data_IF_084232907962
#
_entry.id   IF_084232907962
#
_cell.length_a   1.000
_cell.length_b   1.000
_cell.length_c   1.000
_cell.angle_alpha   90.00
_cell.angle_beta   90.00
_cell.angle_gamma   90.00
#
_symmetry.space_group_name_H-M   'P 1'
#
loop_
_entity.id
_entity.type
_entity.pdbx_description
1 polymer ?
#
# COMPACT_ATOMS: atom_id res chain seq x y z
N UNK A 1 3.45 -12.13 1.70
CA UNK A 1 2.52 -12.52 0.89
C UNK A 1 3.70 -13.62 -0.02
N UNK A 2 2.69 -13.91 -1.63
CA UNK A 2 3.55 -15.03 -2.30
C UNK A 2 4.08 -14.39 -3.38
N UNK A 3 4.03 -13.49 -3.37
CA UNK A 3 5.21 -12.32 -3.93
C UNK A 3 6.21 -12.03 -3.41
N UNK A 4 6.79 -12.26 -2.10
CA UNK A 4 7.46 -11.38 -0.82
C UNK A 4 8.78 -12.02 -1.55
N UNK A 5 10.00 -11.31 -1.43
CA UNK A 5 11.39 -11.36 -1.78
C UNK A 5 11.40 -11.34 -3.21
N UNK A 6 10.27 -11.32 -4.18
CA UNK A 6 10.71 -11.16 -5.34
C UNK A 6 10.63 -9.97 -6.47
N UNK A 7 11.38 -10.10 -7.54
CA UNK A 7 11.24 -8.51 -8.01
C UNK A 7 10.16 -8.39 -9.06
N UNK A 8 10.20 -7.46 -9.67
CA UNK A 8 9.01 -7.11 -10.38
C UNK A 8 8.87 -7.72 -11.81
N UNK A 9 10.56 -8.27 -11.97
CA UNK A 9 10.75 -9.36 -13.09
C UNK A 9 10.37 -10.58 -13.34
N UNK A 10 10.44 -10.82 -11.99
CA UNK A 10 10.21 -12.62 -11.60
C UNK A 10 8.66 -12.22 -11.46
N UNK A 11 8.12 -11.29 -11.07
CA UNK A 11 6.94 -11.76 -10.62
C UNK A 11 5.74 -11.67 -11.92
N UNK A 12 6.17 -10.82 -12.89
CA UNK A 12 5.74 -11.20 -14.26
C UNK A 12 5.80 -12.27 -15.05
N UNK A 13 7.16 -12.87 -14.72
CA UNK A 13 7.33 -13.92 -15.07
C UNK A 13 6.64 -15.49 -14.51
N UNK A 14 6.72 -15.39 -13.10
CA UNK A 14 6.06 -16.75 -12.57
C UNK A 14 4.76 -16.30 -11.91
N UNK A 15 4.05 -14.92 -12.35
CA UNK A 15 2.70 -14.49 -11.68
C UNK A 15 2.23 -13.91 -12.87
N UNK A 16 2.01 -13.87 -14.04
CA UNK A 16 2.13 -13.06 -15.41
C UNK A 16 0.07 -12.53 -14.55
N UNK A 17 -0.43 -13.23 -14.79
CA UNK A 17 -2.21 -13.39 -14.00
C UNK A 17 -2.08 -12.27 -12.99
N UNK A 18 -1.75 -12.12 -11.81
CA UNK A 18 -1.79 -11.44 -10.90
C UNK A 18 -0.96 -10.03 -10.83
N UNK A 19 0.34 -9.89 -12.14
CA UNK A 19 1.11 -8.82 -12.03
C UNK A 19 0.17 -7.94 -13.23
N UNK A 20 -0.61 -8.70 -13.90
CA UNK A 20 -1.70 -7.96 -14.70
C UNK A 20 -2.95 -7.31 -13.99
N UNK A 21 -3.42 -8.33 -13.27
CA UNK A 21 -4.70 -7.80 -12.23
C UNK A 21 -4.20 -6.37 -11.03
N UNK A 22 -2.99 -6.62 -10.73
CA UNK A 22 -2.54 -5.71 -9.81
C UNK A 22 -2.14 -4.26 -10.41
N UNK A 23 -1.92 -4.72 -12.15
CA UNK A 23 -1.80 -3.24 -12.92
C UNK A 23 -3.26 -2.42 -13.39
N UNK A 24 -4.07 -3.16 -13.21
CA UNK A 24 -5.51 -2.83 -13.61
C UNK A 24 -6.01 -2.10 -12.55
N UNK A 25 -5.38 -2.77 -11.05
CA UNK A 25 -6.85 -2.52 -9.94
C UNK A 25 -5.89 -2.17 -8.56
N UNK A 26 -3.98 -1.44 -8.82
CA UNK A 26 -3.47 -1.29 -8.05
C UNK A 26 -4.23 -1.33 -6.54
N UNK A 27 -5.26 -0.54 -6.09
CA UNK A 27 -5.26 -0.07 -4.96
C UNK A 27 -6.26 -1.19 -4.44
N UNK A 28 -7.00 -1.52 -5.19
CA UNK A 28 -8.08 -2.85 -4.20
C UNK A 28 -7.49 -4.22 -4.84
N UNK A 29 -6.24 -4.33 -5.65
CA UNK A 29 -5.76 -6.15 -5.61
C UNK A 29 -4.88 -6.34 -4.38
N UNK A 30 -5.44 -7.42 -3.98
CA UNK A 30 -4.65 -8.04 -2.19
C UNK A 30 -4.11 -9.31 -3.36
N UNK A 31 -2.61 -9.00 -3.26
CA UNK A 31 -2.18 -10.12 -3.45
C UNK A 31 -2.23 -11.87 -2.64
N UNK A 32 -2.05 -12.52 -3.19
CA UNK A 32 -2.70 -13.93 -1.97
C UNK A 32 -1.79 -13.88 -1.27
N UNK A 33 -2.32 -14.51 -0.38
CA UNK A 33 -1.61 -14.22 1.48
C UNK A 33 -0.77 -13.10 1.59
N UNK A 34 -1.31 -11.74 1.04
CA UNK A 34 -1.02 -10.53 1.23
C UNK A 34 -2.04 -9.57 1.82
N UNK A 35 -1.78 -8.08 1.40
CA UNK A 35 -2.48 -6.91 1.70
C UNK A 35 -2.89 -6.27 0.30
N UNK A 36 -3.87 -5.62 0.01
CA UNK A 36 -4.08 -4.21 -0.76
C UNK A 36 -3.62 -2.96 -0.28
N UNK A 37 -3.50 -2.00 -0.88
CA UNK A 37 -3.83 -0.69 -0.84
C UNK A 37 -4.83 -0.51 0.59
N UNK A 38 -6.21 -1.03 0.39
CA UNK A 38 -7.03 -0.89 0.86
C UNK A 38 -7.04 -1.34 2.71
N UNK A 39 -6.41 -2.74 2.65
CA UNK A 39 -6.28 -3.22 3.84
C UNK A 39 -5.05 -2.18 4.61
N UNK A 40 -4.39 -1.83 3.86
CA UNK A 40 -3.38 -0.84 4.41
C UNK A 40 -3.47 0.37 4.71
N UNK A 41 -4.53 0.93 4.22
CA UNK A 41 -5.58 2.51 4.67
C UNK A 41 -6.10 1.91 6.16
N UNK A 42 -6.73 0.82 6.30
CA UNK A 42 -7.70 0.58 7.25
C UNK A 42 -6.56 0.03 8.40
N UNK A 43 -5.44 -0.67 7.76
CA UNK A 43 -4.51 -0.33 8.84
C UNK A 43 -3.94 0.44 9.76
N UNK A 44 -3.92 1.61 9.04
CA UNK A 44 -3.24 2.81 9.45
C UNK A 44 -4.27 3.88 9.92
N UNK A 45 -5.27 3.63 9.52
CA UNK A 45 -6.70 4.58 10.68
C UNK A 45 -6.12 4.65 12.15
N UNK A 46 -5.80 3.84 12.91
CA UNK A 46 -5.22 4.70 14.59
C UNK A 46 -3.97 5.26 14.27
N UNK A 47 -3.21 5.10 13.58
CA UNK A 47 -1.93 5.44 13.20
C UNK A 47 -2.04 6.82 13.16
N UNK A 48 -2.80 7.24 12.34
CA UNK A 48 -3.59 8.47 11.32
C UNK A 48 -4.24 9.60 12.44
N UNK A 49 -5.03 8.19 13.14
CA UNK A 49 -5.78 9.01 14.47
C UNK A 49 -4.65 10.00 15.32
N UNK A 50 -3.68 9.48 15.76
CA UNK A 50 -2.48 9.35 16.81
C UNK A 50 -1.77 10.48 16.42
N UNK A 51 -1.41 10.74 14.77
CA UNK A 51 -0.62 11.30 14.40
C UNK A 51 -1.75 13.11 14.37
N UNK A 52 -2.63 13.32 14.23
CA UNK A 52 -3.18 14.29 14.37
C UNK A 52 -3.35 14.93 15.92
N UNK A 53 -3.41 14.13 16.70
CA UNK A 53 -3.04 14.45 18.47
C UNK A 53 -1.73 15.14 18.70
N UNK A 54 -0.85 14.19 18.04
CA UNK A 54 0.20 14.57 18.55
C UNK A 54 1.06 16.11 17.67
N UNK A 55 2.28 16.85 18.05
CA UNK A 55 2.48 17.83 17.70
C UNK A 55 3.37 17.55 16.43
N UNK A 56 5.20 17.69 16.55
CA UNK A 56 6.24 17.53 16.22
C UNK A 56 6.26 15.59 15.88
N UNK A 57 5.99 14.85 15.18
CA UNK A 57 6.40 13.57 14.57
C UNK A 57 7.29 13.49 13.45
N UNK A 58 8.25 12.81 13.87
CA UNK A 58 9.32 12.17 12.65
C UNK A 58 8.62 10.61 12.08
N UNK A 59 7.81 10.11 11.54
CA UNK A 59 7.67 8.64 10.99
C UNK A 59 8.62 8.20 10.21
N UNK A 60 9.72 7.61 10.53
CA UNK A 60 9.96 6.12 9.77
C UNK A 60 9.30 5.07 9.23
N UNK A 61 9.38 4.82 7.48
CA UNK A 61 8.56 3.65 7.66
C UNK A 61 8.89 3.33 6.07
N UNK A 62 7.92 2.64 5.17
CA UNK A 62 8.40 1.49 4.06
C UNK A 62 7.50 2.89 2.93
N UNK A 63 7.96 1.70 1.53
CA UNK A 63 7.26 2.96 0.78
C UNK A 63 5.80 2.94 0.58
N UNK A 64 5.36 1.72 0.75
CA UNK A 64 3.59 1.73 0.27
C UNK A 64 3.03 2.57 1.48
N UNK A 65 3.66 2.23 3.06
CA UNK A 65 2.82 2.71 3.76
C UNK A 65 3.07 4.49 3.89
N UNK A 66 3.99 5.09 3.10
CA UNK A 66 4.37 6.37 3.36
C UNK A 66 3.69 6.87 2.11
N UNK A 67 3.10 6.26 1.09
CA UNK A 67 1.78 6.50 0.43
C UNK A 67 1.13 7.06 0.75
N UNK A 68 0.27 6.18 2.02
CA UNK A 68 -1.22 5.63 2.35
C UNK A 68 -1.30 7.58 3.11
N UNK A 69 -0.07 7.52 4.34
CA UNK A 69 -0.12 8.58 5.15
C UNK A 69 0.65 10.17 4.16
N UNK A 70 0.41 10.03 3.15
CA UNK A 70 0.83 11.29 2.07
C UNK A 70 -0.50 11.12 1.31
N UNK A 71 -1.22 10.18 0.94
CA UNK A 71 -2.73 10.74 0.61
C UNK A 71 -3.33 10.78 1.52
N UNK A 72 -3.61 10.54 2.57
CA UNK A 72 -4.72 10.84 3.69
C UNK A 72 -4.08 12.80 4.05
N UNK A 73 -3.05 13.22 4.30
CA UNK A 73 -2.97 14.52 4.66
C UNK A 73 -2.87 15.52 3.37
N UNK A 74 -2.63 15.20 1.97
CA UNK A 74 -2.39 15.50 0.53
C UNK A 74 -3.89 15.72 -0.09
N UNK A 75 -4.88 14.61 0.72
CA UNK A 75 -6.10 14.67 0.04
C UNK A 75 -6.15 14.06 -1.16
N UNK A 76 -5.53 13.54 -1.53
CA UNK A 76 -5.41 12.42 -2.90
C UNK A 76 -6.47 11.24 -3.08
N UNK A 77 -7.16 11.42 -3.88
CA UNK A 77 -8.09 10.47 -4.04
C UNK A 77 -7.01 8.43 -4.00
N UNK A 78 -8.23 7.31 -4.03
CA UNK A 78 -7.70 6.00 -4.14
C UNK A 78 -7.25 5.53 -6.35
N UNK A 79 -6.92 7.05 -6.90
CA UNK A 79 -6.91 6.65 -8.39
C UNK A 79 -6.06 7.27 -8.60
N UNK A 80 -4.74 6.48 -9.66
CA UNK A 80 -3.61 6.56 -9.78
C UNK A 80 -2.52 6.19 -9.23
#
# INVERSE_FOLDING_TARGET
>A
GICEEMTYAEIQQKYPSDFNARDANKFAYRYPRGESYEDLVARLEPVIMELERQGNVLVVSHQAVMRCLLAYFLDKSAAC
#
